data_IF_296115308749
#
_entry.id   IF_296115308749
#
_cell.length_a   1.000
_cell.length_b   1.000
_cell.length_c   1.000
_cell.angle_alpha   90.00
_cell.angle_beta   90.00
_cell.angle_gamma   90.00
#
_symmetry.space_group_name_H-M   'P 1'
#
loop_
_entity.id
_entity.type
_entity.pdbx_description
1 polymer ?
#
# COMPACT_ATOMS: atom_id res chain seq x y z
N UNK A 1 26.27 -20.82 -18.55
CA UNK A 1 25.10 -21.67 -18.16
C UNK A 1 23.79 -20.73 -17.68
N UNK A 2 22.50 -20.62 -18.67
CA UNK A 2 21.52 -19.75 -17.92
C UNK A 2 21.14 -19.46 -16.38
N UNK A 3 20.79 -19.04 -15.69
CA UNK A 3 20.27 -19.04 -14.73
C UNK A 3 19.11 -19.48 -14.49
N UNK A 4 18.83 -20.40 -13.03
CA UNK A 4 17.70 -20.91 -12.77
C UNK A 4 16.80 -20.21 -11.81
N UNK A 5 15.84 -19.87 -11.26
CA UNK A 5 15.52 -19.32 -10.02
C UNK A 5 15.31 -20.43 -8.86
N UNK A 6 15.41 -19.89 -7.93
CA UNK A 6 15.48 -20.55 -6.28
C UNK A 6 14.19 -21.41 -6.44
N UNK A 7 12.89 -20.73 -6.70
CA UNK A 7 11.51 -20.87 -6.60
C UNK A 7 11.29 -22.24 -7.71
N UNK A 8 11.41 -22.00 -9.14
CA UNK A 8 11.65 -23.46 -9.73
C UNK A 8 12.43 -24.63 -9.45
N UNK A 9 13.76 -24.29 -8.66
CA UNK A 9 14.54 -25.57 -7.93
C UNK A 9 13.60 -25.88 -7.22
N UNK A 10 13.21 -25.32 -6.20
CA UNK A 10 12.35 -26.23 -5.09
C UNK A 10 10.97 -27.05 -5.95
N UNK A 11 10.13 -26.99 -7.03
CA UNK A 11 9.60 -27.71 -7.64
C UNK A 11 10.17 -29.16 -7.57
N UNK A 12 11.44 -29.31 -7.64
CA UNK A 12 11.78 -30.58 -7.91
C UNK A 12 11.80 -31.15 -9.18
N UNK A 13 11.40 -30.11 -10.14
CA UNK A 13 11.65 -31.08 -11.92
C UNK A 13 12.62 -30.85 -12.26
N UNK A 14 13.65 -30.42 -11.74
CA UNK A 14 14.89 -30.80 -12.15
C UNK A 14 15.67 -31.62 -11.03
N UNK A 15 15.66 -32.28 -10.80
CA UNK A 15 16.03 -33.15 -10.34
C UNK A 15 17.21 -34.30 -11.17
N UNK A 16 18.26 -34.29 -10.96
CA UNK A 16 19.12 -35.35 -11.77
C UNK A 16 19.84 -34.33 -12.53
N UNK A 17 19.12 -33.12 -13.04
CA UNK A 17 20.08 -32.28 -14.09
C UNK A 17 21.13 -30.73 -13.43
N UNK A 18 22.38 -30.75 -14.02
CA UNK A 18 22.96 -29.57 -13.40
C UNK A 18 22.41 -28.41 -13.53
N UNK A 19 22.40 -28.12 -13.28
CA UNK A 19 21.45 -25.92 -12.73
C UNK A 19 22.61 -25.06 -12.53
N UNK A 20 22.20 -23.84 -12.89
CA UNK A 20 23.34 -22.57 -12.17
C UNK A 20 22.14 -21.71 -11.45
N UNK A 21 22.75 -21.60 -9.88
CA UNK A 21 21.77 -20.25 -9.28
C UNK A 21 22.64 -19.27 -9.00
N UNK A 22 22.23 -18.04 -8.88
CA UNK A 22 22.94 -16.83 -8.23
C UNK A 22 21.83 -16.63 -7.38
N UNK A 23 22.20 -15.76 -5.90
CA UNK A 23 21.54 -15.44 -5.12
C UNK A 23 22.96 -14.90 -3.90
N UNK A 24 22.65 -14.95 -2.83
CA UNK A 24 23.07 -14.61 -1.80
C UNK A 24 23.02 -15.09 -0.62
N UNK A 25 24.31 -15.37 0.73
CA UNK A 25 24.55 -16.27 1.39
C UNK A 25 23.50 -15.97 2.13
N UNK A 26 22.50 -16.40 3.02
CA UNK A 26 22.03 -16.39 4.21
C UNK A 26 22.23 -16.79 5.44
N UNK A 27 23.17 -18.00 5.64
CA UNK A 27 23.75 -18.63 6.69
C UNK A 27 24.92 -19.97 5.91
N UNK A 28 25.75 -20.19 6.50
CA UNK A 28 26.84 -20.88 6.48
C UNK A 28 27.12 -21.83 7.14
N UNK A 29 27.27 -22.97 7.57
CA UNK A 29 27.67 -24.25 7.95
C UNK A 29 28.20 -25.63 7.68
N UNK A 30 28.66 -26.56 8.37
CA UNK A 30 29.40 -27.36 7.87
C UNK A 30 30.70 -27.52 9.02
N UNK A 31 31.41 -28.94 8.65
CA UNK A 31 32.45 -29.74 9.10
C UNK A 31 33.77 -29.48 8.73
N UNK A 32 34.45 -30.09 8.94
CA UNK A 32 36.00 -30.44 8.06
C UNK A 32 35.76 -30.83 6.77
N UNK A 33 34.53 -31.09 6.40
CA UNK A 33 34.38 -32.06 4.89
C UNK A 33 33.81 -31.17 4.35
N UNK A 34 32.69 -30.92 4.78
CA UNK A 34 31.15 -30.52 3.63
C UNK A 34 30.73 -29.10 4.60
N UNK A 35 30.17 -28.23 3.82
CA UNK A 35 30.09 -26.95 3.42
C UNK A 35 28.48 -26.84 3.62
N UNK A 36 27.51 -26.21 4.38
CA UNK A 36 26.20 -26.61 3.53
C UNK A 36 25.79 -24.58 3.66
N UNK A 37 25.39 -24.16 2.65
CA UNK A 37 25.63 -22.85 2.19
C UNK A 37 23.91 -22.71 2.08
N UNK A 38 23.16 -22.10 2.80
CA UNK A 38 21.69 -21.56 2.50
C UNK A 38 21.64 -20.18 1.80
N UNK A 39 21.14 -20.23 0.02
CA UNK A 39 21.18 -19.36 -0.49
C UNK A 39 20.23 -18.80 -1.22
N UNK A 40 20.04 -17.51 -0.83
CA UNK A 40 18.27 -16.94 -1.58
C UNK A 40 18.32 -16.34 -2.87
N UNK A 41 17.57 -16.31 -3.80
CA UNK A 41 17.84 -15.08 -4.62
C UNK A 41 16.71 -14.07 -4.47
N UNK A 42 15.71 -13.97 -3.72
CA UNK A 42 14.51 -13.09 -3.71
C UNK A 42 13.27 -13.73 -3.86
N UNK A 43 13.22 -14.69 -5.24
CA UNK A 43 11.95 -15.32 -5.68
C UNK A 43 11.01 -15.83 -4.66
N UNK A 44 11.63 -16.64 -3.86
CA UNK A 44 10.78 -17.33 -2.66
C UNK A 44 11.11 -16.92 -0.87
N UNK A 45 10.19 -17.61 -0.07
CA UNK A 45 11.06 -17.12 1.12
C UNK A 45 11.78 -18.12 1.77
N UNK A 46 11.71 -19.35 0.73
CA UNK A 46 12.59 -20.51 1.45
C UNK A 46 14.20 -20.20 0.57
N UNK A 47 15.38 -20.79 1.07
CA UNK A 47 16.64 -20.78 0.46
C UNK A 47 16.92 -21.96 -0.07
N UNK A 48 17.63 -22.09 -1.14
CA UNK A 48 18.16 -23.46 -1.59
C UNK A 48 19.60 -23.81 -0.84
N UNK A 49 19.52 -25.11 -0.15
CA UNK A 49 20.56 -25.49 0.30
C UNK A 49 21.73 -26.07 -0.88
N UNK A 50 23.39 -25.39 -0.54
CA UNK A 50 24.00 -25.81 -1.47
C UNK A 50 24.72 -26.55 -0.42
N UNK A 51 25.56 -27.65 -1.21
CA UNK A 51 26.47 -28.72 -0.37
C UNK A 51 27.99 -28.66 -1.22
N UNK A 52 28.90 -27.96 -0.75
CA UNK A 52 29.88 -28.26 -1.16
C UNK A 52 31.36 -28.82 -0.10
N UNK A 53 32.12 -29.94 -0.82
CA UNK A 53 33.04 -30.59 -0.33
C UNK A 53 34.22 -29.94 -0.18
N UNK A 54 34.28 -29.66 0.56
CA UNK A 54 35.37 -28.43 1.07
C UNK A 54 37.17 -29.35 -0.08
N UNK A 55 37.10 -30.88 -0.03
CA UNK A 55 38.37 -30.77 -0.62
C UNK A 55 38.78 -30.77 -2.41
N UNK A 56 36.98 -30.43 -2.90
CA UNK A 56 36.98 -29.55 -4.31
C UNK A 56 37.16 -27.83 -4.49
N UNK A 57 37.17 -27.37 -3.31
CA UNK A 57 37.42 -25.84 -3.56
C UNK A 57 38.65 -25.54 -2.72
N UNK A 58 39.28 -24.22 -3.55
CA UNK A 58 40.68 -23.51 -2.91
C UNK A 58 39.46 -23.08 -1.54
N UNK A 59 40.60 -22.92 -0.37
CA UNK A 59 40.36 -22.34 1.36
C UNK A 59 40.17 -20.94 0.52
N UNK A 60 41.10 -20.39 0.29
CA UNK A 60 41.03 -18.62 -0.51
C UNK A 60 39.26 -18.05 -0.92
N UNK A 61 38.93 -19.18 -1.55
CA UNK A 61 37.31 -18.96 -2.43
C UNK A 61 36.14 -19.28 -1.72
N UNK A 62 36.62 -20.44 -0.46
CA UNK A 62 35.83 -20.75 0.69
C UNK A 62 35.62 -19.28 1.77
N UNK A 63 36.40 -19.13 2.09
CA UNK A 63 36.98 -17.77 2.83
C UNK A 63 36.11 -16.80 3.05
N UNK A 64 35.38 -16.06 1.24
CA UNK A 64 35.03 -15.31 0.78
C UNK A 64 33.26 -15.51 0.91
N UNK A 65 32.71 -16.70 0.91
CA UNK A 65 31.71 -17.02 1.17
C UNK A 65 30.84 -16.92 2.78
N UNK A 66 30.67 -15.70 3.08
CA UNK A 66 30.25 -14.97 4.57
C UNK A 66 28.84 -14.88 3.63
N UNK A 67 28.34 -14.19 5.12
CA UNK A 67 26.97 -13.90 5.36
C UNK A 67 26.52 -12.30 4.54
N UNK A 68 25.68 -12.32 3.49
CA UNK A 68 25.46 -11.21 2.68
C UNK A 68 26.18 -11.62 1.59
N UNK A 69 27.01 -12.38 1.26
CA UNK A 69 27.99 -12.44 -0.04
C UNK A 69 27.02 -13.16 -1.23
N UNK A 70 27.34 -12.46 -2.36
CA UNK A 70 26.62 -12.89 -3.37
C UNK A 70 27.30 -14.07 -4.16
N UNK A 71 27.07 -14.98 -4.98
CA UNK A 71 27.06 -16.28 -5.35
C UNK A 71 26.93 -16.67 -6.60
N UNK A 72 27.62 -17.01 -7.28
CA UNK A 72 26.52 -18.03 -8.39
C UNK A 72 27.48 -19.82 -8.01
N UNK A 73 26.56 -20.53 -8.32
CA UNK A 73 26.84 -21.66 -8.46
C UNK A 73 26.25 -22.54 -9.09
N UNK A 74 27.11 -23.84 -10.10
CA UNK A 74 26.59 -24.61 -10.54
C UNK A 74 26.28 -26.21 -10.28
N UNK A 75 25.78 -27.07 -9.61
CA UNK A 75 25.78 -28.10 -9.59
C UNK A 75 24.86 -29.00 -9.84
N UNK A 76 24.49 -30.08 -9.88
CA UNK A 76 23.60 -31.06 -9.79
C UNK A 76 22.63 -30.98 -8.70
N UNK A 77 21.32 -30.72 -9.22
CA UNK A 77 20.05 -30.67 -8.38
C UNK A 77 19.85 -32.26 -7.75
N UNK A 78 19.84 -31.99 -6.85
CA UNK A 78 19.12 -33.55 -6.09
C UNK A 78 18.36 -33.81 -4.83
N UNK A 79 17.52 -34.51 -4.94
CA UNK A 79 16.48 -35.07 -3.82
C UNK A 79 17.34 -34.59 -2.12
N UNK A 80 17.16 -33.96 -1.31
CA UNK A 80 17.68 -33.44 -0.36
C UNK A 80 17.33 -34.65 0.49
N UNK A 81 18.34 -35.12 1.97
CA UNK A 81 18.90 -36.03 2.90
C UNK A 81 18.58 -35.10 4.09
N UNK A 82 18.34 -33.82 4.61
CA UNK A 82 18.08 -33.00 5.40
C UNK A 82 16.70 -33.21 5.56
N UNK A 83 16.35 -32.57 7.06
CA UNK A 83 15.05 -32.45 7.28
C UNK A 83 14.63 -30.50 6.70
N UNK A 84 13.10 -30.49 6.56
CA UNK A 84 12.94 -28.74 6.48
C UNK A 84 13.11 -28.64 4.71
N UNK A 85 13.90 -29.70 3.85
CA UNK A 85 13.63 -29.10 2.37
C UNK A 85 13.91 -30.44 1.72
N UNK A 86 13.03 -29.97 0.55
CA UNK A 86 13.27 -30.94 -0.22
C UNK A 86 14.36 -31.62 -1.27
N UNK A 87 15.15 -30.58 -1.79
CA UNK A 87 15.93 -30.36 -2.81
C UNK A 87 17.17 -29.80 -2.00
N UNK A 88 18.21 -30.08 -2.68
CA UNK A 88 19.52 -29.15 -2.47
C UNK A 88 20.58 -29.56 -3.67
N UNK A 89 21.69 -28.64 -4.14
CA UNK A 89 22.46 -28.68 -4.75
C UNK A 89 23.84 -28.88 -4.58
N UNK A 90 24.10 -30.20 -4.93
CA UNK A 90 25.52 -30.80 -5.11
C UNK A 90 26.50 -29.74 -5.99
N UNK A 91 27.41 -29.35 -5.27
CA UNK A 91 28.33 -27.79 -5.89
C UNK A 91 29.45 -28.26 -6.66
N UNK A 92 29.52 -28.56 -8.05
CA UNK A 92 30.64 -28.57 -9.00
C UNK A 92 31.73 -27.38 -9.16
N UNK A 93 30.88 -26.20 -8.74
CA UNK A 93 31.62 -24.68 -9.72
C UNK A 93 31.00 -23.98 -8.13
N UNK A 94 31.88 -22.92 -7.53
CA UNK A 94 31.51 -22.02 -7.34
C UNK A 94 32.16 -20.47 -7.19
N UNK A 95 31.33 -19.81 -7.94
CA UNK A 95 32.06 -18.12 -7.74
C UNK A 95 31.49 -16.93 -6.90
N UNK A 96 32.50 -16.47 -6.25
CA UNK A 96 31.94 -15.23 -5.74
C UNK A 96 31.62 -13.96 -6.20
N UNK A 97 30.83 -13.94 -6.31
CA UNK A 97 30.50 -12.76 -7.13
C UNK A 97 31.03 -11.25 -6.69
N UNK A 98 30.13 -11.30 -5.20
CA UNK A 98 30.50 -10.11 -4.40
C UNK A 98 30.74 -10.66 -2.60
N UNK A 99 31.70 -9.98 -1.84
CA UNK A 99 31.96 -10.12 -0.61
C UNK A 99 31.41 -9.68 0.13
N UNK A 100 30.90 -9.82 1.49
CA UNK A 100 30.64 -9.20 2.52
C UNK A 100 31.42 -9.33 3.60
N UNK A 101 32.00 -8.38 4.05
CA UNK A 101 32.68 -8.15 5.32
C UNK A 101 32.04 -8.37 6.40
N UNK A 102 32.25 -9.99 6.66
CA UNK A 102 31.07 -9.97 8.36
C UNK A 102 31.50 -9.14 9.59
N UNK A 103 32.58 -8.51 9.52
CA UNK A 103 33.21 -7.19 10.59
C UNK A 103 32.01 -6.15 10.46
N UNK A 104 31.39 -5.79 9.12
CA UNK A 104 30.84 -4.28 9.56
C UNK A 104 28.96 -4.87 8.58
N UNK A 105 29.13 -5.87 7.92
CA UNK A 105 28.13 -6.28 7.18
C UNK A 105 26.94 -6.11 8.62
N UNK A 106 25.62 -5.39 8.47
CA UNK A 106 25.08 -5.09 9.38
C UNK A 106 23.79 -6.54 10.11
N UNK A 107 23.51 -7.07 8.80
CA UNK A 107 22.57 -8.39 8.49
C UNK A 107 23.14 -9.55 9.05
N UNK A 108 23.52 -9.77 10.43
CA UNK A 108 23.96 -10.81 10.94
C UNK A 108 22.98 -11.57 11.43
N UNK A 109 23.24 -13.25 11.77
CA UNK A 109 22.64 -14.27 12.02
C UNK A 109 21.85 -13.73 13.72
N UNK A 110 20.89 -13.21 13.67
CA UNK A 110 20.42 -12.58 14.82
C UNK A 110 19.34 -12.18 14.53
N UNK A 111 18.07 -11.78 15.24
CA UNK A 111 17.07 -10.88 15.08
C UNK A 111 17.21 -9.95 15.00
N UNK A 112 16.60 -8.97 14.33
CA UNK A 112 16.73 -7.40 14.22
C UNK A 112 15.46 -6.79 14.33
N UNK A 113 15.82 -5.70 15.15
CA UNK A 113 14.01 -5.20 15.44
C UNK A 113 14.06 -4.33 14.27
N UNK A 114 12.29 -4.05 13.98
CA UNK A 114 11.77 -3.72 12.75
C UNK A 114 12.26 -1.68 12.70
N UNK A 115 12.64 -1.25 13.95
CA UNK A 115 13.36 -0.08 13.89
C UNK A 115 14.09 0.18 13.57
N UNK A 116 15.33 -0.93 14.31
CA UNK A 116 16.86 -1.11 13.08
C UNK A 116 16.98 -1.43 11.87
N UNK A 117 15.38 -2.21 11.55
CA UNK A 117 15.39 -2.15 10.08
C UNK A 117 15.43 -0.94 9.19
N UNK A 118 14.44 -0.07 9.39
CA UNK A 118 14.16 1.38 9.26
C UNK A 118 15.26 2.28 9.05
N UNK A 119 16.46 2.20 10.05
CA UNK A 119 17.33 2.98 9.91
C UNK A 119 18.51 2.15 8.27
N UNK A 120 18.36 0.80 8.14
CA UNK A 120 18.81 0.27 7.14
C UNK A 120 17.92 0.15 6.05
N UNK A 121 17.11 1.11 5.53
CA UNK A 121 16.18 0.71 5.06
C UNK A 121 16.82 0.40 3.31
N UNK A 122 17.75 0.20 2.72
CA UNK A 122 18.29 0.16 1.48
C UNK A 122 19.05 -1.46 1.73
N UNK A 123 19.16 -2.38 3.08
CA UNK A 123 19.35 -3.35 3.18
C UNK A 123 18.69 -4.53 3.56
N UNK A 124 17.14 -4.01 4.43
CA UNK A 124 16.07 -4.85 4.77
C UNK A 124 15.50 -5.69 3.88
N UNK A 125 15.36 -5.07 2.34
CA UNK A 125 15.06 -6.38 1.51
C UNK A 125 16.04 -7.55 1.67
N UNK A 126 16.71 -8.01 2.31
CA UNK A 126 17.75 -9.04 2.18
C UNK A 126 16.82 -9.53 3.18
N UNK A 127 16.26 -9.26 4.32
CA UNK A 127 15.65 -10.09 5.36
C UNK A 127 14.45 -10.60 5.03
N UNK A 128 14.15 -11.77 5.47
CA UNK A 128 12.50 -12.83 5.34
C UNK A 128 11.99 -11.75 5.13
N UNK A 129 11.32 -10.95 6.22
CA UNK A 129 10.41 -10.24 6.44
C UNK A 129 9.79 -9.08 5.58
N UNK A 130 11.05 -8.09 5.37
CA UNK A 130 10.85 -7.41 3.75
C UNK A 130 11.01 -8.22 2.72
N UNK A 131 11.30 -9.21 2.49
CA UNK A 131 11.11 -9.99 1.41
C UNK A 131 9.92 -10.49 1.11
N UNK A 132 9.20 -11.02 2.07
CA UNK A 132 7.92 -11.49 1.94
C UNK A 132 6.97 -10.16 2.15
N UNK A 133 7.41 -9.43 2.73
CA UNK A 133 6.47 -7.84 2.81
C UNK A 133 6.43 -7.47 1.29
N UNK A 134 7.69 -7.01 0.25
CA UNK A 134 7.40 -7.07 -1.08
C UNK A 134 7.30 -7.83 -2.08
N UNK A 135 7.18 -8.84 -1.86
CA UNK A 135 6.79 -10.21 -2.71
C UNK A 135 4.96 -9.87 -2.52
N UNK A 136 4.49 -9.61 -1.36
CA UNK A 136 3.24 -9.45 -1.12
C UNK A 136 2.82 -7.94 -1.87
N UNK A 137 3.51 -6.98 -1.76
CA UNK A 137 3.56 -5.57 -2.13
C UNK A 137 3.52 -5.79 -3.68
N UNK A 138 4.25 -6.50 -4.29
CA UNK A 138 4.21 -7.24 -5.74
C UNK A 138 2.80 -7.29 -6.60
N UNK A 139 2.23 -8.57 -5.17
CA UNK A 139 0.82 -9.13 -5.68
C UNK A 139 -0.20 -8.53 -5.44
N UNK A 140 0.16 -7.50 -4.64
CA UNK A 140 -1.32 -7.04 -4.31
C UNK A 140 -1.14 -5.64 -5.44
N UNK A 141 -0.13 -5.33 -5.95
CA UNK A 141 0.06 -4.48 -7.14
C UNK A 141 -0.50 -5.00 -8.50
N UNK A 142 -0.29 -6.15 -8.64
CA UNK A 142 -1.02 -7.19 -9.90
C UNK A 142 -2.30 -7.66 -9.54
N UNK A 143 -3.12 -7.72 -8.28
CA UNK A 143 -4.10 -8.03 -8.28
C UNK A 143 -5.04 -6.90 -8.65
N UNK A 144 -4.50 -5.68 -8.27
CA UNK A 144 -5.23 -4.25 -8.62
C UNK A 144 -5.26 -3.82 -9.86
N UNK A 145 -4.57 -4.21 -10.67
CA UNK A 145 -4.28 -3.78 -12.05
C UNK A 145 -5.09 -4.70 -13.00
N UNK A 146 -4.84 -6.48 -12.62
CA UNK A 146 -5.81 -7.11 -12.96
C UNK A 146 -7.04 -7.18 -12.93
N UNK A 147 -7.81 -6.97 -11.62
CA UNK A 147 -9.32 -6.60 -11.37
C UNK A 147 -9.68 -5.33 -12.50
N UNK A 148 -9.15 -4.53 -12.32
CA UNK A 148 -9.34 -3.48 -13.24
C UNK A 148 -9.17 -3.63 -14.90
N UNK A 149 -8.05 -4.18 -15.03
CA UNK A 149 -8.22 -5.15 -16.62
C UNK A 149 -9.25 -5.22 -17.01
N UNK A 150 -9.72 -6.38 -16.24
CA UNK A 150 -10.65 -7.91 -16.84
C UNK A 150 -12.10 -6.58 -16.76
N UNK A 151 -12.10 -5.83 -16.22
CA UNK A 151 -13.86 -5.40 -16.32
C UNK A 151 -13.49 -3.99 -17.06
N UNK A 152 -13.01 -4.01 -17.77
CA UNK A 152 -12.07 -2.92 -18.97
C UNK A 152 -12.21 -1.69 -18.68
N UNK A 153 -11.98 -1.39 -17.26
CA UNK A 153 -11.57 0.03 -16.86
C UNK A 153 -10.45 0.25 -17.43
N UNK A 154 -9.59 1.59 -18.01
CA UNK A 154 -8.50 2.32 -18.20
C UNK A 154 -7.77 2.47 -17.16
N UNK A 155 -6.52 2.17 -16.83
CA UNK A 155 -5.54 2.84 -15.91
C UNK A 155 -5.19 4.57 -16.72
N UNK A 156 -5.02 5.10 -15.75
CA UNK A 156 -4.84 6.35 -16.33
C UNK A 156 -4.18 7.21 -15.47
N UNK A 157 -2.94 7.55 -15.36
CA UNK A 157 -1.91 8.63 -14.07
C UNK A 157 -1.94 10.22 -14.76
N UNK A 158 -2.71 10.37 -13.40
CA UNK A 158 -2.89 12.33 -13.21
C UNK A 158 -1.49 12.63 -12.56
N UNK A 159 -1.53 14.19 -13.03
CA UNK A 159 -0.43 14.84 -12.93
C UNK A 159 0.03 14.92 -11.46
N UNK A 160 1.20 14.93 -10.61
CA UNK A 160 1.78 14.44 -9.92
C UNK A 160 1.94 15.99 -9.23
N UNK A 161 2.30 16.96 -10.37
CA UNK A 161 2.47 18.44 -9.65
C UNK A 161 1.02 19.17 -10.34
N UNK A 162 0.33 19.84 -8.99
CA UNK A 162 -0.76 20.66 -9.47
C UNK A 162 -0.76 22.19 -9.15
N UNK A 163 -1.72 22.61 -10.14
CA UNK A 163 -2.06 24.40 -9.00
C UNK A 163 -3.46 23.78 -7.84
N UNK A 164 -4.03 22.58 -8.15
CA UNK A 164 -5.37 22.70 -7.77
C UNK A 164 -5.50 21.85 -6.29
N UNK A 165 -5.72 22.53 -5.31
CA UNK A 165 -6.04 21.80 -3.77
C UNK A 165 -7.23 20.91 -4.16
N UNK A 166 -7.36 19.54 -4.11
CA UNK A 166 -8.72 18.37 -4.44
C UNK A 166 -9.32 18.60 -3.01
N UNK A 167 -8.62 18.15 -2.08
CA UNK A 167 -9.31 18.45 -1.24
C UNK A 167 -9.69 19.41 0.09
N UNK A 168 -9.03 20.54 -0.50
CA UNK A 168 -9.59 21.96 0.41
C UNK A 168 -8.29 21.98 2.29
N UNK A 169 -8.08 20.47 2.08
CA UNK A 169 -7.97 20.61 3.54
C UNK A 169 -6.14 20.09 3.65
N UNK A 170 -5.60 20.24 3.33
CA UNK A 170 -3.89 19.54 2.93
C UNK A 170 -2.98 20.37 3.20
N UNK A 171 -1.97 20.15 3.94
CA UNK A 171 -0.74 21.02 4.13
C UNK A 171 0.01 20.12 2.81
N UNK A 172 -0.01 20.53 1.99
CA UNK A 172 0.70 20.61 0.24
C UNK A 172 2.21 21.12 0.53
N UNK A 173 2.95 19.79 -0.17
CA UNK A 173 4.15 20.09 -0.47
C UNK A 173 4.44 20.87 -2.04
N UNK A 174 4.90 22.38 -1.69
CA UNK A 174 5.05 23.05 -2.81
C UNK A 174 6.07 22.36 -3.59
N UNK A 175 6.24 22.92 -4.86
CA UNK A 175 6.45 22.91 -5.96
C UNK A 175 7.46 24.08 -6.59
N UNK A 176 8.82 24.43 -6.40
CA UNK A 176 8.67 25.56 -7.01
C UNK A 176 10.78 25.42 -7.12
N UNK A 177 10.75 26.53 -8.51
CA UNK A 177 12.75 26.33 -9.04
C UNK A 177 12.87 27.85 -8.56
N UNK A 178 12.08 28.60 -7.49
CA UNK A 178 12.85 29.72 -7.18
C UNK A 178 13.31 29.54 -5.99
N UNK A 179 14.83 30.94 -6.21
CA UNK A 179 15.37 31.08 -5.25
C UNK A 179 15.09 31.21 -3.85
N UNK A 180 14.83 30.62 -2.92
CA UNK A 180 14.22 30.39 -1.49
C UNK A 180 14.86 31.62 -1.18
N UNK A 181 16.64 31.82 -0.99
CA UNK A 181 17.26 32.74 -0.54
C UNK A 181 16.82 33.95 -0.91
N UNK A 182 16.50 34.01 -2.28
CA UNK A 182 16.22 35.51 -2.95
C UNK A 182 14.86 35.66 -4.38
N UNK A 183 13.72 35.46 -3.16
CA UNK A 183 12.37 35.16 -3.61
C UNK A 183 11.89 36.74 -4.06
N UNK A 184 12.13 36.09 -5.59
CA UNK A 184 10.68 37.41 -6.32
C UNK A 184 9.47 38.11 -5.71
N UNK A 185 9.10 39.40 -5.47
CA UNK A 185 8.27 39.90 -4.64
C UNK A 185 7.35 40.96 -5.91
N UNK A 186 6.02 40.67 -5.40
CA UNK A 186 4.93 41.46 -5.84
C UNK A 186 5.25 42.87 -5.66
N UNK A 187 4.54 44.02 -5.97
CA UNK A 187 4.48 45.52 -5.37
C UNK A 187 4.30 45.46 -3.91
N UNK A 188 2.71 44.19 -3.47
CA UNK A 188 2.27 44.56 -2.53
C UNK A 188 3.41 43.44 -1.13
N UNK A 189 4.47 43.04 -1.42
CA UNK A 189 5.66 42.11 -1.08
C UNK A 189 5.01 40.62 -1.25
N UNK A 190 4.04 39.92 -1.48
CA UNK A 190 3.64 38.91 -2.16
C UNK A 190 5.35 37.74 -2.67
N UNK A 191 4.98 36.45 -2.75
CA UNK A 191 5.83 35.88 -3.42
C UNK A 191 5.31 36.40 -4.76
N UNK A 192 5.93 36.86 -5.52
CA UNK A 192 5.68 36.66 -7.52
C UNK A 192 5.56 35.33 -8.30
N UNK A 193 5.01 34.51 -7.67
CA UNK A 193 5.25 33.42 -8.90
C UNK A 193 4.82 33.21 -10.52
N UNK A 194 4.53 34.39 -11.13
CA UNK A 194 4.94 34.56 -12.30
C UNK A 194 6.29 33.97 -12.75
N UNK A 195 7.71 34.43 -12.15
CA UNK A 195 8.76 34.27 -12.08
C UNK A 195 9.17 32.44 -11.96
N UNK A 196 7.93 31.89 -10.85
CA UNK A 196 8.44 30.75 -11.08
C UNK A 196 8.17 29.58 -12.57
N UNK A 197 8.63 28.49 -12.58
CA UNK A 197 8.69 27.70 -13.63
C UNK A 197 7.07 27.46 -14.45
N UNK A 198 5.98 27.37 -13.46
CA UNK A 198 4.69 27.14 -14.12
C UNK A 198 3.78 28.36 -14.26
N UNK A 199 4.80 29.94 -13.60
CA UNK A 199 4.02 30.54 -13.47
C UNK A 199 2.82 31.24 -12.56
N UNK A 200 2.72 30.28 -11.87
CA UNK A 200 1.84 30.05 -10.63
C UNK A 200 2.22 29.26 -9.38
N UNK A 201 1.59 29.22 -8.33
CA UNK A 201 2.09 27.90 -7.26
C UNK A 201 1.24 27.00 -7.84
N UNK A 202 2.80 25.95 -7.39
CA UNK A 202 2.24 24.47 -7.74
C UNK A 202 2.56 23.77 -6.21
N UNK A 203 2.33 22.72 -6.20
CA UNK A 203 2.29 21.45 -5.18
C UNK A 203 2.48 20.39 -5.70
N UNK A 204 2.57 19.07 -5.09
CA UNK A 204 2.51 17.94 -5.18
C UNK A 204 1.10 17.27 -4.96
N UNK A 205 0.51 16.72 -5.48
CA UNK A 205 -0.82 16.46 -5.18
C UNK A 205 -1.26 15.23 -4.40
N UNK A 206 -2.14 16.10 -3.93
CA UNK A 206 -3.29 14.83 -2.23
C UNK A 206 -3.75 13.52 -3.22
N UNK A 207 -4.46 13.54 -4.32
CA UNK A 207 -5.35 12.91 -4.70
C UNK A 207 -5.15 12.77 -6.68
N UNK A 208 -4.91 12.15 -7.09
CA UNK A 208 -6.09 12.02 -8.64
C UNK A 208 -6.73 12.07 -9.10
N UNK A 209 -8.11 12.10 -8.15
CA UNK A 209 -9.52 12.20 -8.16
C UNK A 209 -9.97 12.90 -8.87
N UNK A 210 -9.80 14.35 -9.21
CA UNK A 210 -10.61 15.30 -10.11
C UNK A 210 -10.74 15.23 -11.37
N UNK A 211 -9.02 15.11 -12.05
CA UNK A 211 -8.44 14.58 -13.04
C UNK A 211 -8.94 13.39 -13.70
N UNK A 212 -9.12 12.42 -12.58
CA UNK A 212 -9.61 11.16 -13.07
C UNK A 212 -10.88 11.26 -13.44
N UNK A 213 -11.76 11.91 -13.03
CA UNK A 213 -13.24 12.10 -13.19
C UNK A 213 -13.70 12.57 -14.09
N UNK A 214 -12.47 13.20 -14.80
CA UNK A 214 -12.51 14.11 -16.35
C UNK A 214 -12.06 12.84 -17.67
N UNK A 215 -11.82 11.64 -16.94
CA UNK A 215 -11.52 10.88 -17.99
C UNK A 215 -12.68 9.61 -17.88
N UNK A 216 -12.83 9.94 -16.63
CA UNK A 216 -14.33 8.14 -16.68
C UNK A 216 -15.41 9.29 -17.10
N UNK A 217 -15.66 10.45 -17.20
CA UNK A 217 -17.02 11.09 -17.83
C UNK A 217 -16.66 11.13 -19.31
N UNK A 218 -15.35 10.29 -19.95
CA UNK A 218 -15.38 10.04 -21.55
C UNK A 218 -14.98 9.07 -22.09
N UNK A 219 -14.56 7.96 -20.95
CA UNK A 219 -13.84 6.65 -20.63
C UNK A 219 -14.90 5.62 -20.05
N UNK A 220 -16.33 5.81 -19.27
CA UNK A 220 -16.63 4.86 -18.51
C UNK A 220 -16.09 5.02 -17.37
N UNK A 221 -15.15 4.39 -17.46
CA UNK A 221 -14.12 3.12 -15.83
C UNK A 221 -13.11 3.56 -16.47
N UNK A 222 -12.54 3.91 -15.38
CA UNK A 222 -10.80 4.58 -15.20
C UNK A 222 -10.16 4.24 -13.71
N UNK A 223 -9.52 3.72 -13.49
CA UNK A 223 -8.83 3.96 -11.89
C UNK A 223 -7.36 4.48 -12.22
N UNK A 224 -7.29 5.46 -11.41
CA UNK A 224 -5.57 5.49 -11.28
C UNK A 224 -4.91 4.80 -10.12
N UNK A 225 -3.62 4.44 -10.26
CA UNK A 225 -2.60 3.96 -8.96
C UNK A 225 -1.54 4.58 -9.01
N UNK A 226 -1.22 5.69 -8.50
CA UNK A 226 -0.17 6.11 -8.04
C UNK A 226 0.76 6.78 -7.19
N UNK A 227 1.65 7.50 -6.69
CA UNK A 227 1.94 7.75 -5.64
C UNK A 227 1.00 9.75 -5.35
N UNK A 228 0.90 9.64 -4.22
CA UNK A 228 0.18 10.94 -3.12
C UNK A 228 0.66 11.13 -2.33
N UNK A 229 1.03 12.64 -2.19
CA UNK A 229 1.58 13.43 -1.27
C UNK A 229 0.56 13.99 0.20
N UNK A 230 1.23 14.16 0.97
CA UNK A 230 0.95 14.99 2.65
C UNK A 230 1.61 15.43 3.61
N UNK A 231 1.62 16.62 3.41
CA UNK A 231 2.63 17.82 4.32
C UNK A 231 2.28 17.34 5.85
N UNK A 232 1.65 16.66 6.29
CA UNK A 232 0.69 16.44 7.57
C UNK A 232 2.04 16.46 8.44
N UNK A 233 2.29 17.00 9.52
CA UNK A 233 3.17 16.53 10.70
C UNK A 233 2.73 15.69 11.74
N UNK A 234 2.22 14.42 10.99
CA UNK A 234 1.74 13.89 12.15
C UNK A 234 2.95 12.55 12.02
N UNK A 235 3.06 11.75 12.97
CA UNK A 235 4.54 10.72 13.21
C UNK A 235 3.40 9.69 13.95
N UNK A 236 2.52 9.50 13.16
CA UNK A 236 1.50 8.03 13.98
C UNK A 236 1.97 6.62 13.12
N UNK A 237 1.72 5.36 13.62
CA UNK A 237 2.14 4.14 12.59
C UNK A 237 0.89 4.55 11.68
N UNK A 238 0.41 5.35 11.40
CA UNK A 238 -0.56 5.42 10.02
C UNK A 238 -0.65 6.04 9.18
N UNK A 239 0.60 7.29 9.26
CA UNK A 239 0.75 8.04 8.13
C UNK A 239 2.15 8.07 7.92
N UNK A 240 2.42 8.43 6.73
CA UNK A 240 2.97 9.17 5.82
C UNK A 240 3.00 9.86 4.62
N UNK A 241 4.38 10.48 4.66
CA UNK A 241 4.25 12.07 3.68
C UNK A 241 4.26 11.50 2.31
N UNK A 242 4.58 10.51 1.64
CA UNK A 242 4.60 9.86 0.38
C UNK A 242 4.19 8.23 0.77
N UNK A 243 2.54 8.29 -0.45
CA UNK A 243 2.37 7.09 -0.28
C UNK A 243 0.91 6.50 -1.57
N UNK A 244 0.85 5.57 -1.69
CA UNK A 244 0.20 5.17 -3.20
C UNK A 244 -1.37 5.23 -2.90
N UNK A 245 -2.30 5.56 -3.73
CA UNK A 245 -3.74 5.89 -3.96
C UNK A 245 -4.09 4.69 -5.11
N UNK A 246 -5.19 3.87 -5.03
CA UNK A 246 -5.92 3.22 -6.23
C UNK A 246 -6.65 4.24 -6.23
N UNK A 247 -7.40 4.97 -7.01
CA UNK A 247 -8.32 5.16 -7.22
C UNK A 247 -9.76 5.41 -8.60
N UNK A 248 -10.61 4.67 -8.60
CA UNK A 248 -11.35 4.27 -9.75
C UNK A 248 -12.26 5.28 -9.35
N UNK A 249 -12.67 5.24 -10.67
CA UNK A 249 -13.66 6.67 -11.03
C UNK A 249 -14.80 6.01 -12.06
N UNK A 250 -15.78 6.16 -12.09
CA UNK A 250 -17.03 5.83 -12.94
C UNK A 250 -18.47 6.30 -13.36
N UNK A 251 -18.49 6.71 -14.72
CA UNK A 251 -19.04 7.17 -15.34
C UNK A 251 -20.65 6.36 -14.74
N UNK A 252 -22.29 6.72 -15.01
CA UNK A 252 -22.96 6.19 -14.86
C UNK A 252 -23.39 5.17 -13.64
N UNK A 253 -22.51 5.54 -12.44
CA UNK A 253 -22.42 4.15 -11.25
C UNK A 253 -23.19 5.27 -9.96
N UNK A 254 -24.19 5.16 -9.59
CA UNK A 254 -24.45 6.12 -8.48
C UNK A 254 -23.99 5.13 -6.76
N UNK A 255 -24.04 5.83 -5.55
CA UNK A 255 -23.69 5.13 -4.59
C UNK A 255 -23.96 3.66 -4.18
N UNK A 256 -25.14 2.84 -4.72
CA UNK A 256 -25.13 1.48 -4.04
C UNK A 256 -24.56 0.79 -5.18
N UNK A 257 -24.14 0.71 -6.58
CA UNK A 257 -23.19 0.68 -7.13
C UNK A 257 -21.49 0.36 -6.79
N UNK A 258 -21.37 1.44 -6.56
CA UNK A 258 -20.18 1.84 -5.49
C UNK A 258 -19.67 0.88 -4.88
N UNK A 259 -20.53 1.32 -3.92
CA UNK A 259 -20.52 0.22 -2.57
C UNK A 259 -20.52 -1.37 -3.22
N UNK A 260 -20.86 -2.12 -4.04
CA UNK A 260 -20.37 -3.34 -4.48
C UNK A 260 -19.47 -3.20 -5.36
N UNK A 261 -18.75 -2.58 -6.17
CA UNK A 261 -17.44 -2.37 -6.81
C UNK A 261 -16.05 -2.27 -5.69
N UNK A 262 -16.38 -1.66 -4.47
CA UNK A 262 -15.30 -1.55 -3.46
C UNK A 262 -15.67 -3.00 -2.81
N UNK A 263 -16.44 -3.22 -2.04
CA UNK A 263 -16.44 -4.98 -1.58
C UNK A 263 -16.29 -5.77 -2.74
N UNK A 264 -16.53 -5.82 -3.71
CA UNK A 264 -15.75 -6.85 -4.56
C UNK A 264 -14.46 -6.65 -4.93
N UNK A 265 -13.76 -5.13 -5.10
CA UNK A 265 -12.44 -5.15 -5.36
C UNK A 265 -11.57 -5.78 -3.98
N UNK A 266 -11.66 -5.22 -3.48
CA UNK A 266 -11.23 -5.80 -1.73
C UNK A 266 -11.21 -7.06 -1.60
N UNK A 267 -12.47 -7.35 -1.43
CA UNK A 267 -12.22 -9.21 -1.51
C UNK A 267 -11.33 -9.93 -2.79
N UNK A 268 -11.56 -9.44 -3.83
CA UNK A 268 -10.67 -10.13 -5.08
C UNK A 268 -9.23 -9.67 -4.45
N UNK A 269 -8.95 -8.62 -3.96
CA UNK A 269 -7.17 -8.66 -3.27
C UNK A 269 -6.96 -9.47 -2.29
N UNK A 270 -7.65 -9.40 -1.70
CA UNK A 270 -7.77 -10.52 -0.70
C UNK A 270 -7.65 -12.25 -0.64
N UNK A 271 -8.70 -12.73 -1.55
CA UNK A 271 -8.72 -13.97 -2.13
C UNK A 271 -7.03 -13.71 -2.76
N UNK A 272 -6.79 -12.88 -3.59
CA UNK A 272 -5.71 -13.09 -4.61
C UNK A 272 -4.20 -13.45 -3.11
N UNK A 273 -4.38 -12.66 -1.86
CA UNK A 273 -2.90 -12.85 -0.87
C UNK A 273 -3.42 -14.49 -0.77
N UNK A 274 -4.22 -14.69 -0.69
CA UNK A 274 -4.27 -16.24 -0.17
C UNK A 274 -3.68 -17.13 -1.21
N UNK A 275 -4.26 -17.00 -2.71
CA UNK A 275 -3.87 -17.38 -3.71
C UNK A 275 -2.77 -17.85 -3.83
N UNK A 276 -1.97 -16.37 -4.04
CA UNK A 276 -0.76 -16.63 -4.74
C UNK A 276 0.33 -16.03 -3.80
N UNK A 277 0.12 -16.07 -2.44
CA UNK A 277 1.47 -15.13 -1.31
C UNK A 277 1.29 -16.26 0.24
N UNK A 278 0.62 -17.68 -0.15
CA UNK A 278 0.22 -18.31 1.31
C UNK A 278 1.56 -18.29 2.12
N UNK A 279 2.69 -18.90 1.31
CA UNK A 279 4.09 -19.66 2.29
C UNK A 279 4.62 -17.70 2.64
N UNK A 280 4.28 -16.83 2.21
CA UNK A 280 4.22 -15.22 2.89
C UNK A 280 3.43 -15.40 3.80
N UNK A 281 2.91 -14.89 3.62
CA UNK A 281 1.47 -15.05 4.76
C UNK A 281 1.60 -16.12 6.07
N UNK A 282 1.88 -17.36 5.48
CA UNK A 282 2.07 -18.15 7.14
C UNK A 282 3.46 -17.38 7.57
N UNK A 283 4.38 -17.42 6.88
CA UNK A 283 5.57 -16.80 7.57
C UNK A 283 5.46 -15.13 8.44
N UNK A 284 4.79 -14.15 8.04
CA UNK A 284 4.10 -13.47 8.34
C UNK A 284 3.08 -13.49 9.73
N UNK A 285 2.12 -14.91 9.60
CA UNK A 285 1.31 -14.72 10.93
C UNK A 285 2.09 -15.47 11.63
N UNK A 286 3.24 -16.05 11.55
CA UNK A 286 4.15 -16.61 12.41
C UNK A 286 4.99 -15.88 13.54
N UNK A 287 5.10 -14.60 12.50
CA UNK A 287 6.14 -14.02 13.03
C UNK A 287 5.66 -12.76 13.74
N UNK A 288 4.30 -12.21 13.33
CA UNK A 288 3.48 -10.65 14.01
C UNK A 288 2.43 -10.53 14.21
N UNK A 289 1.71 -11.89 13.40
CA UNK A 289 0.28 -11.62 13.64
C UNK A 289 -0.60 -12.98 13.58
N UNK A 290 -0.38 -13.88 14.79
CA UNK A 290 -1.37 -15.29 14.77
C UNK A 290 -2.33 -15.39 14.16
N UNK A 291 -3.37 -14.35 14.18
CA UNK A 291 -4.65 -14.10 13.38
C UNK A 291 -4.86 -13.66 11.95
N UNK A 292 -3.96 -13.51 11.22
CA UNK A 292 -3.37 -13.01 10.09
C UNK A 292 -4.16 -13.84 8.96
N UNK A 293 -4.49 -14.87 9.01
CA UNK A 293 -5.03 -15.63 8.19
C UNK A 293 -6.74 -15.60 8.24
N UNK A 294 -6.53 -16.35 9.54
CA UNK A 294 -8.34 -15.91 9.96
C UNK A 294 -9.22 -14.58 9.42
N UNK A 295 -8.26 -13.70 9.68
CA UNK A 295 -8.94 -12.63 9.47
C UNK A 295 -9.29 -12.09 8.15
N UNK A 296 -8.03 -12.45 7.55
CA UNK A 296 -8.89 -12.83 5.78
C UNK A 296 -9.93 -13.67 5.09
N UNK A 297 -9.98 -14.32 5.82
CA UNK A 297 -10.94 -15.34 5.78
C UNK A 297 -12.69 -14.28 6.28
N UNK A 298 -12.01 -14.06 7.79
CA UNK A 298 -13.34 -13.39 8.15
C UNK A 298 -13.83 -12.38 7.15
N UNK A 299 -12.84 -11.48 6.12
CA UNK A 299 -13.53 -10.64 5.03
C UNK A 299 -14.34 -11.25 3.95
N UNK A 300 -14.08 -12.48 4.03
CA UNK A 300 -14.77 -13.03 2.84
C UNK A 300 -15.82 -13.92 2.92
N UNK A 301 -16.34 -13.81 3.92
CA UNK A 301 -16.65 -15.13 4.85
C UNK A 301 -18.64 -14.02 4.11
N UNK A 302 -18.83 -12.71 4.71
CA UNK A 302 -20.01 -12.76 4.53
C UNK A 302 -19.90 -11.16 3.94
N UNK A 303 -21.12 -10.82 2.95
CA UNK A 303 -21.71 -9.53 2.79
C UNK A 303 -21.06 -8.46 3.52
N UNK A 304 -20.76 -7.29 3.08
CA UNK A 304 -20.17 -5.97 3.79
C UNK A 304 -21.23 -5.64 4.70
N UNK A 305 -21.91 -5.18 6.08
CA UNK A 305 -22.62 -4.55 6.61
C UNK A 305 -22.95 -3.45 5.76
N UNK A 306 -23.84 -2.46 5.71
CA UNK A 306 -24.50 -1.61 4.91
C UNK A 306 -25.00 -0.56 6.03
N UNK A 307 -24.97 0.40 6.35
CA UNK A 307 -26.01 1.21 6.97
C UNK A 307 -25.54 2.66 7.27
N UNK A 308 -26.40 3.57 7.64
CA UNK A 308 -25.77 5.21 7.43
C UNK A 308 -25.19 5.71 8.75
N UNK A 309 -24.42 6.50 8.52
CA UNK A 309 -23.51 7.50 9.52
C UNK A 309 -24.48 7.99 11.05
N UNK A 310 -25.54 7.82 10.60
CA UNK A 310 -26.72 8.61 11.51
C UNK A 310 -27.37 6.94 12.67
N UNK A 311 -27.41 5.93 12.18
CA UNK A 311 -27.38 4.58 12.53
C UNK A 311 -26.16 4.07 13.38
N UNK A 312 -24.94 4.61 12.64
CA UNK A 312 -23.50 4.28 13.70
C UNK A 312 -23.27 5.09 14.84
N UNK A 313 -23.93 6.45 14.98
CA UNK A 313 -23.92 7.26 15.94
C UNK A 313 -24.99 6.95 17.12
N UNK A 314 -25.79 6.33 16.66
CA UNK A 314 -26.70 5.35 17.46
C UNK A 314 -26.55 4.34 18.33
N UNK A 315 -25.89 3.32 17.20
CA UNK A 315 -25.36 2.05 18.08
C UNK A 315 -24.11 2.42 18.64
N UNK A 316 -23.19 3.50 18.71
CA UNK A 316 -22.00 3.85 19.65
C UNK A 316 -22.68 4.87 20.58
N UNK A 317 -23.81 5.41 20.87
CA UNK A 317 -24.41 5.98 21.71
C UNK A 317 -24.97 5.49 23.28
N UNK A 318 -25.56 4.21 21.89
CA UNK A 318 -26.33 2.97 23.13
C UNK A 318 -24.79 2.22 23.83
N UNK A 319 -23.96 2.30 23.28
CA UNK A 319 -22.74 1.63 24.15
C UNK A 319 -22.32 2.37 24.97
N UNK A 320 -22.34 3.61 24.90
CA UNK A 320 -21.96 4.66 26.02
C UNK A 320 -22.59 4.09 27.33
N UNK A 321 -24.37 4.35 26.74
CA UNK A 321 -25.28 3.87 28.01
C UNK A 321 -25.00 2.86 28.25
N UNK A 322 -24.79 1.90 27.89
CA UNK A 322 -24.63 0.45 28.52
C UNK A 322 -23.40 0.77 29.03
N UNK A 323 -22.48 1.54 29.42
CA UNK A 323 -21.48 1.66 30.07
C UNK A 323 -19.43 0.96 29.20
N UNK A 324 -19.62 1.35 28.16
CA UNK A 324 -18.93 1.19 27.23
C UNK A 324 -17.80 2.98 27.20
N UNK A 325 -16.56 2.76 27.50
CA UNK A 325 -15.75 4.10 27.57
C UNK A 325 -15.25 4.01 26.24
N UNK A 326 -15.38 5.46 25.62
CA UNK A 326 -14.63 5.65 24.35
C UNK A 326 -13.70 6.99 24.80
N UNK A 327 -12.57 6.97 23.94
CA UNK A 327 -12.06 8.05 24.57
C UNK A 327 -12.05 9.15 23.64
N UNK A 328 -12.48 9.38 22.37
CA UNK A 328 -12.85 10.50 22.04
C UNK A 328 -14.72 10.63 22.21
N UNK A 329 -15.50 11.71 22.45
CA UNK A 329 -16.54 12.02 22.20
C UNK A 329 -17.18 11.75 21.39
N UNK A 330 -18.76 10.72 21.47
CA UNK A 330 -19.42 10.29 20.01
C UNK A 330 -20.47 11.76 19.82
N UNK A 331 -20.93 11.98 19.10
CA UNK A 331 -22.13 13.23 18.88
C UNK A 331 -22.50 13.46 17.32
N UNK A 332 -23.90 13.22 16.80
CA UNK A 332 -23.79 13.33 15.48
C UNK A 332 -23.71 14.56 14.89
N UNK A 333 -22.64 14.78 14.27
CA UNK A 333 -21.58 15.72 13.49
C UNK A 333 -20.05 15.18 13.22
N UNK A 334 -19.84 14.23 14.22
CA UNK A 334 -18.13 14.12 15.34
C UNK A 334 -17.67 13.48 13.81
N UNK A 335 -16.62 13.48 13.28
CA UNK A 335 -15.77 12.58 12.60
C UNK A 335 -15.61 11.27 13.54
N UNK A 336 -15.53 9.89 12.81
CA UNK A 336 -15.60 8.53 13.24
C UNK A 336 -13.87 8.60 13.42
N UNK A 337 -13.91 8.27 15.18
CA UNK A 337 -12.47 7.82 15.58
C UNK A 337 -12.39 6.19 15.57
N UNK A 338 -10.69 6.05 14.72
CA UNK A 338 -10.41 4.67 14.54
C UNK A 338 -10.64 3.61 15.85
N UNK A 339 -11.12 3.94 16.85
CA UNK A 339 -11.97 3.13 17.63
C UNK A 339 -13.33 3.23 17.86
N UNK A 340 -13.89 3.73 17.60
CA UNK A 340 -15.95 3.59 17.16
C UNK A 340 -15.38 3.28 15.94
N UNK A 341 -15.04 3.24 14.54
CA UNK A 341 -14.84 2.17 13.56
C UNK A 341 -14.57 1.03 14.41
N UNK A 342 -13.39 0.68 14.76
CA UNK A 342 -13.17 -0.72 14.96
C UNK A 342 -14.22 -1.36 16.22
N UNK A 343 -14.76 -0.63 16.90
CA UNK A 343 -16.20 -0.88 18.15
C UNK A 343 -17.48 -1.67 16.71
N UNK A 344 -17.23 -0.82 15.68
CA UNK A 344 -18.94 -1.13 14.94
C UNK A 344 -18.07 -2.52 14.41
N UNK A 345 -16.94 -2.91 13.46
CA UNK A 345 -16.54 -4.03 12.83
C UNK A 345 -16.41 -4.93 13.70
N UNK A 346 -15.47 -5.34 14.81
CA UNK A 346 -15.55 -6.25 15.95
C UNK A 346 -16.36 -6.69 16.84
N UNK A 347 -16.94 -5.96 17.11
CA UNK A 347 -17.60 -5.90 18.42
C UNK A 347 -19.33 -5.86 18.09
N UNK A 348 -19.34 -5.34 17.25
CA UNK A 348 -20.76 -4.93 17.18
C UNK A 348 -21.23 -6.01 16.41
N UNK A 349 -21.35 -5.69 14.50
CA UNK A 349 -21.62 -6.54 13.43
C UNK A 349 -20.19 -7.62 13.36
N UNK A 350 -19.48 -7.97 13.69
CA UNK A 350 -18.35 -8.32 13.17
C UNK A 350 -18.25 -9.22 12.11
N UNK A 351 -18.18 -8.26 11.67
CA UNK A 351 -17.77 -7.93 9.50
C UNK A 351 -17.58 -7.00 9.32
N UNK A 352 -17.05 -6.72 8.59
CA UNK A 352 -16.80 -5.45 7.79
C UNK A 352 -18.19 -4.25 7.43
N UNK A 353 -17.67 -3.08 7.58
CA UNK A 353 -18.79 -2.39 6.90
C UNK A 353 -18.97 -1.32 6.11
N UNK A 354 -20.01 -0.96 5.52
CA UNK A 354 -19.78 -0.08 4.31
C UNK A 354 -20.68 1.58 5.62
N UNK A 355 -20.31 2.37 5.91
CA UNK A 355 -21.40 3.74 6.53
C UNK A 355 -21.55 4.78 4.81
N UNK A 356 -22.52 5.01 5.46
CA UNK A 356 -22.73 6.12 4.14
C UNK A 356 -23.47 7.82 4.80
N UNK A 357 -23.68 8.19 4.44
CA UNK A 357 -24.87 9.37 4.50
C UNK A 357 -24.24 10.30 5.80
N UNK A 358 -23.30 11.04 5.22
CA UNK A 358 -22.05 11.29 6.56
C UNK A 358 -22.74 12.71 6.48
N UNK A 359 -22.23 13.55 7.61
CA UNK A 359 -22.77 14.79 7.41
C UNK A 359 -21.98 15.59 6.45
N UNK A 360 -22.50 16.28 6.06
CA UNK A 360 -21.99 17.54 4.76
C UNK A 360 -20.64 18.36 5.06
N UNK A 361 -20.98 18.64 6.39
CA UNK A 361 -19.76 19.35 7.40
C UNK A 361 -18.71 18.91 7.22
N UNK A 362 -18.37 17.65 7.34
CA UNK A 362 -17.07 17.07 8.03
C UNK A 362 -16.58 15.99 6.45
N UNK A 363 -17.32 16.46 5.11
CA UNK A 363 -17.14 15.80 3.75
C UNK A 363 -16.72 16.65 2.91
N UNK A 364 -15.57 16.74 1.53
CA UNK A 364 -15.76 17.31 0.40
C UNK A 364 -16.58 18.02 -0.25
N UNK A 365 -16.10 19.21 -0.87
CA UNK A 365 -17.23 19.65 -1.40
C UNK A 365 -17.98 18.83 -2.44
N UNK A 366 -17.60 18.28 -3.36
CA UNK A 366 -17.31 17.60 -4.56
C UNK A 366 -18.69 16.11 -4.41
N UNK A 367 -18.90 15.81 -3.12
CA UNK A 367 -20.00 14.74 -2.93
C UNK A 367 -21.35 15.35 -3.18
N UNK A 368 -21.80 14.36 -3.70
CA UNK A 368 -23.87 14.53 -3.83
C UNK A 368 -24.39 14.79 -2.64
N UNK A 369 -25.09 15.68 -2.16
CA UNK A 369 -25.80 16.19 -1.47
C UNK A 369 -27.16 15.26 -1.41
N UNK A 370 -27.85 14.54 -0.47
CA UNK A 370 -28.94 14.48 -0.18
C UNK A 370 -30.15 14.98 -0.12
N UNK A 371 -31.27 14.47 -0.33
CA UNK A 371 -32.82 15.60 -0.76
C UNK A 371 -33.00 15.90 0.76
N UNK A 372 -32.26 15.09 2.10
CA UNK A 372 -32.65 16.10 3.26
C UNK A 372 -31.59 17.32 3.23
N UNK A 373 -30.62 17.65 2.24
CA UNK A 373 -29.88 18.47 2.55
C UNK A 373 -28.29 18.93 3.63
N UNK A 374 -28.49 17.80 4.38
CA UNK A 374 -27.59 17.66 5.87
C UNK A 374 -26.61 16.82 5.58
N UNK A 375 -26.51 15.89 4.89
CA UNK A 375 -26.10 14.37 4.20
C UNK A 375 -25.86 14.48 2.99
N UNK A 376 -24.25 13.81 2.64
CA UNK A 376 -23.57 13.67 1.11
C UNK A 376 -23.73 11.94 1.53
N UNK A 377 -23.84 11.53 0.13
CA UNK A 377 -23.90 10.19 -0.68
C UNK A 377 -22.32 10.01 -0.31
N UNK A 378 -21.51 9.71 1.00
CA UNK A 378 -20.18 9.23 1.12
C UNK A 378 -20.22 8.26 1.44
N UNK A 379 -19.35 7.28 1.41
CA UNK A 379 -19.05 6.11 1.83
C UNK A 379 -17.60 5.92 2.55
N UNK A 380 -17.28 5.43 3.44
CA UNK A 380 -16.37 4.82 4.17
C UNK A 380 -16.08 3.20 4.40
N UNK A 381 -15.82 2.47 3.85
CA UNK A 381 -15.24 0.86 4.20
C UNK A 381 -14.48 0.80 6.06
N UNK A 382 -14.82 0.10 6.60
CA UNK A 382 -14.24 -0.22 7.65
C UNK A 382 -13.67 -1.26 7.99
N UNK A 383 -12.72 -1.63 8.09
CA UNK A 383 -12.52 -2.93 8.36
C UNK A 383 -11.67 -3.21 10.01
N UNK A 384 -11.56 -4.68 10.25
CA UNK A 384 -10.32 -4.84 11.27
C UNK A 384 -9.23 -4.32 11.55
N UNK A 385 -8.63 -4.28 12.77
CA UNK A 385 -7.80 -3.50 12.91
C UNK A 385 -7.42 -2.42 12.07
N UNK A 386 -7.91 -2.14 10.75
CA UNK A 386 -7.10 -0.99 10.43
C UNK A 386 -8.50 0.54 10.77
N UNK A 387 -9.74 0.30 10.78
CA UNK A 387 -10.67 1.20 10.56
C UNK A 387 -10.50 1.51 9.19
N UNK A 388 -11.23 2.80 8.91
CA UNK A 388 -11.36 2.98 7.33
C UNK A 388 -10.24 2.54 6.55
N UNK A 389 -10.42 2.22 5.17
CA UNK A 389 -9.51 1.51 4.22
C UNK A 389 -9.85 2.34 3.08
N UNK A 390 -10.98 2.18 2.99
CA UNK A 390 -11.38 3.14 1.88
C UNK A 390 -12.08 4.46 1.95
N UNK A 391 -12.29 4.95 1.27
CA UNK A 391 -13.35 6.48 1.31
C UNK A 391 -13.38 6.73 0.00
N UNK A 392 -15.15 7.20 -0.36
CA UNK A 392 -15.34 7.34 -1.39
C UNK A 392 -17.15 8.15 -1.73
N UNK A 393 -17.88 8.49 -3.05
CA UNK A 393 -18.88 9.07 -2.71
C UNK A 393 -19.18 8.87 -4.39
N UNK A 394 -20.58 9.11 -4.41
CA UNK A 394 -21.22 9.78 -5.67
C UNK A 394 -20.92 11.20 -5.01
N UNK A 395 -20.51 11.51 -6.53
CA UNK A 395 -20.09 12.70 -7.26
C UNK A 395 -21.69 13.40 -7.35
N UNK A 396 -21.20 15.02 -6.90
CA UNK A 396 -22.09 15.91 -7.45
C UNK A 396 -22.08 16.34 -9.45
N UNK A 397 -23.37 15.66 -9.34
CA UNK A 397 -22.96 16.37 -10.68
C UNK A 397 -23.68 17.50 -11.69
N UNK A 398 -24.70 18.32 -10.65
CA UNK A 398 -25.50 19.40 -10.74
C UNK A 398 -24.24 20.58 -11.22
N UNK A 399 -24.03 21.67 -11.49
CA UNK A 399 -23.47 22.58 -11.72
C UNK A 399 -23.31 23.51 -10.95
N UNK A 400 -24.64 23.25 -10.47
CA UNK A 400 -25.30 25.08 -9.44
C UNK A 400 -25.13 24.34 -7.77
N UNK A 401 -25.36 23.27 -7.78
CA UNK A 401 -25.31 22.61 -6.46
C UNK A 401 -23.79 22.07 -6.17
N UNK A 402 -23.08 21.88 -7.00
CA UNK A 402 -21.30 21.82 -7.09
C UNK A 402 -20.65 22.88 -6.94
N UNK A 403 -20.96 24.06 -7.27
CA UNK A 403 -20.35 25.47 -7.59
C UNK A 403 -20.78 26.35 -6.06
N UNK A 404 -21.81 25.84 -5.97
CA UNK A 404 -22.27 26.64 -4.13
C UNK A 404 -21.17 25.63 -3.36
N UNK A 405 -21.77 24.29 -3.13
CA UNK A 405 -21.08 24.15 -2.54
C UNK A 405 -19.17 24.00 -2.46
N UNK A 406 -18.55 24.44 -3.50
CA UNK A 406 -17.37 24.60 -3.71
C UNK A 406 -17.25 26.17 -3.14
N UNK A 407 -17.83 27.59 -3.26
CA UNK A 407 -18.47 28.24 -2.55
C UNK A 407 -18.22 28.54 -0.81
N UNK A 408 -19.18 27.74 -0.47
CA UNK A 408 -19.21 27.24 1.42
C UNK A 408 -18.30 27.21 1.57
N UNK A 409 -16.92 26.04 1.19
CA UNK A 409 -16.20 25.39 1.99
C UNK A 409 -15.04 26.14 1.02
N UNK A 410 -14.86 27.90 0.47
CA UNK A 410 -13.84 28.26 0.32
C UNK A 410 -12.88 27.86 -0.58
N UNK A 411 -13.36 27.22 -1.91
CA UNK A 411 -12.71 26.72 -2.87
C UNK A 411 -12.82 27.37 -3.90
N UNK A 412 -12.05 28.35 -4.45
CA UNK A 412 -11.74 29.31 -5.53
C UNK A 412 -12.70 28.62 -6.66
N UNK A 413 -13.67 29.37 -7.54
CA UNK A 413 -13.73 29.02 -8.95
C UNK A 413 -12.66 28.90 -9.55
N UNK A 414 -12.04 29.42 -9.74
CA UNK A 414 -10.66 29.96 -10.65
C UNK A 414 -9.75 28.70 -10.80
N UNK A 415 -9.53 27.71 -9.54
CA UNK A 415 -9.09 27.00 -9.04
C UNK A 415 -9.44 25.37 -9.64
N UNK A 416 -10.58 25.36 -9.87
CA UNK A 416 -11.40 24.39 -10.34
C UNK A 416 -12.47 24.65 -11.62
N UNK A 417 -12.16 25.57 -12.40
CA UNK A 417 -12.90 26.19 -13.66
C UNK A 417 -13.51 24.96 -14.55
N UNK A 418 -12.18 23.96 -15.34
CA UNK A 418 -12.07 22.96 -15.66
C UNK A 418 -12.39 21.92 -15.29
N UNK A 419 -13.10 21.36 -13.40
CA UNK A 419 -13.67 21.10 -13.16
C UNK A 419 -15.08 20.76 -13.23
N UNK A 420 -15.47 22.04 -12.86
CA UNK A 420 -16.65 22.33 -13.45
C UNK A 420 -17.32 22.30 -14.73
N UNK A 421 -16.62 22.76 -15.81
CA UNK A 421 -16.79 22.43 -17.21
C UNK A 421 -17.01 21.03 -17.62
N UNK A 422 -16.55 20.03 -16.44
CA UNK A 422 -17.37 18.69 -16.92
C UNK A 422 -18.57 18.75 -16.52
N UNK A 423 -19.21 19.48 -15.37
CA UNK A 423 -20.59 19.54 -15.13
C UNK A 423 -21.98 20.03 -16.38
N UNK A 424 -21.02 21.07 -16.40
CA UNK A 424 -21.20 21.80 -17.60
C UNK A 424 -21.44 21.13 -19.36
N UNK A 425 -21.11 20.39 -19.69
CA UNK A 425 -20.89 20.02 -20.59
C UNK A 425 -21.05 18.00 -20.92
N UNK A 426 -22.12 17.76 -20.78
CA UNK A 426 -22.59 16.64 -21.14
C UNK A 426 -22.32 15.60 -19.67
N UNK A 427 -22.67 16.00 -18.75
CA UNK A 427 -22.09 15.32 -17.10
C UNK A 427 -22.95 14.34 -17.06
N UNK A 428 -22.83 13.08 -15.87
CA UNK A 428 -23.74 11.62 -15.91
C UNK A 428 -23.58 11.76 -14.94
N UNK A 429 -24.12 10.60 -14.06
CA UNK A 429 -24.00 10.46 -12.61
C UNK A 429 -22.67 9.67 -12.54
N UNK A 430 -22.09 9.53 -11.55
CA UNK A 430 -20.81 8.93 -11.89
C UNK A 430 -19.99 9.01 -10.22
N UNK A 431 -19.56 7.78 -9.85
CA UNK A 431 -19.04 7.58 -8.34
C UNK A 431 -17.50 7.10 -8.24
N UNK A 432 -16.93 7.29 -7.12
CA UNK A 432 -15.42 6.54 -7.00
C UNK A 432 -15.47 6.73 -5.39
N UNK A 433 -14.03 5.82 -5.89
CA UNK A 433 -13.44 5.60 -4.31
C UNK A 433 -12.10 5.90 -4.29
N UNK A 434 -11.52 5.96 -2.77
CA UNK A 434 -9.77 5.93 -2.78
C UNK A 434 -9.67 4.99 -1.89
N UNK A 435 -8.78 3.97 -2.08
CA UNK A 435 -8.08 2.93 -1.29
C UNK A 435 -6.61 3.55 -1.31
N UNK A 436 -5.97 3.32 0.05
CA UNK A 436 -4.55 3.64 0.44
C UNK A 436 -3.95 2.39 0.30
N UNK A 437 -2.92 2.37 -1.00
CA UNK A 437 -2.02 0.96 -0.91
C UNK A 437 -1.49 0.40 0.56
N UNK A 438 -0.74 1.09 0.62
CA UNK A 438 -0.10 0.67 2.41
C UNK A 438 -0.74 0.33 3.64
N UNK A 439 -2.34 1.18 3.27
CA UNK A 439 -3.22 0.65 4.34
C UNK A 439 -3.65 -0.77 3.88
N UNK A 440 -3.78 -0.68 3.03
CA UNK A 440 -4.24 -2.41 2.14
C UNK A 440 -2.77 -3.54 2.77
N UNK A 441 -2.02 -2.99 2.51
CA UNK A 441 -0.70 -3.79 2.35
C UNK A 441 -0.99 -4.40 4.48
N UNK A 442 -1.11 -2.87 5.49
CA UNK A 442 -0.93 -3.42 6.54
C UNK A 442 -1.90 -4.36 6.93
N UNK A 443 -2.92 -4.37 6.12
CA UNK A 443 -3.91 -5.31 6.51
C UNK A 443 -3.90 -6.72 6.03
N UNK A 444 -3.30 -6.67 4.44
CA UNK A 444 -3.07 -8.01 4.08
C UNK A 444 -1.55 -8.74 4.44
N UNK A 445 -0.65 -7.77 5.38
CA UNK A 445 0.83 -8.82 6.14
C UNK A 445 0.42 -8.78 7.28
N UNK A 446 -0.23 -8.30 8.12
CA UNK A 446 -0.19 -8.07 9.49
C UNK A 446 0.75 -7.17 10.19
N UNK A 447 1.43 -6.45 9.34
CA UNK A 447 2.24 -5.56 9.89
C UNK A 447 1.41 -4.31 10.36
N UNK A 448 2.27 -3.84 11.75
CA UNK A 448 1.47 -2.55 12.25
C UNK A 448 1.80 -1.30 12.43
N UNK A 449 3.06 -0.83 11.25
CA UNK A 449 3.11 0.58 11.39
C UNK A 449 3.81 0.25 9.61
N UNK A 450 2.91 1.47 8.83
CA UNK A 450 3.21 1.82 7.77
C UNK A 450 4.61 1.70 6.80
N UNK A 451 5.66 2.07 8.10
CA UNK A 451 6.85 2.48 7.23
C UNK A 451 7.67 1.08 6.89
N UNK A 452 6.66 0.26 7.49
CA UNK A 452 7.16 -0.94 6.81
C UNK A 452 6.70 -1.75 5.48
N UNK A 453 5.61 -1.35 5.27
CA UNK A 453 4.74 -2.01 3.98
C UNK A 453 5.63 -1.50 2.58
N UNK A 454 5.98 0.02 3.19
CA UNK A 454 6.73 1.30 1.90
C UNK A 454 8.45 0.63 2.26
N UNK A 455 9.02 0.46 0.92
CA UNK A 455 10.27 0.44 0.18
C UNK A 455 11.14 1.25 1.20
N UNK A 456 10.87 2.64 0.85
CA UNK A 456 11.61 3.95 1.90
C UNK A 456 10.54 4.93 1.98
N UNK A 457 10.07 4.50 3.18
CA UNK A 457 8.96 5.77 3.50
C UNK A 457 9.59 6.91 3.95
N UNK A 458 8.66 8.02 3.92
CA UNK A 458 8.68 9.39 3.83
C UNK A 458 7.93 9.98 4.84
N UNK A 459 8.43 10.10 5.51
CA UNK A 459 8.20 10.62 6.82
C UNK A 459 8.26 11.97 7.89
N UNK A 460 7.80 13.03 8.76
CA UNK A 460 8.52 13.80 9.37
C UNK A 460 10.12 13.38 9.62
N UNK A 461 10.99 14.66 9.36
CA UNK A 461 12.14 14.23 9.62
C UNK A 461 13.19 13.24 9.29
N UNK A 462 12.57 12.40 8.11
CA UNK A 462 12.81 11.56 7.77
C UNK A 462 12.87 11.51 6.10
N UNK A 463 13.84 11.44 5.18
CA UNK A 463 13.78 11.97 3.89
C UNK A 463 15.18 11.04 3.50
N UNK A 464 16.10 9.97 4.54
CA UNK A 464 17.23 9.51 3.73
C UNK A 464 16.58 7.97 2.84
N UNK A 465 17.61 7.90 1.93
CA UNK A 465 17.58 7.22 0.48
C UNK A 465 16.72 8.37 -0.32
#
# INVERSE_FOLDING_TARGET
>A
MKRTRIIELLRGELIGQTVNVKGWVRTRRGNKAVSFIALNDGSVIHNIQIVADLEKFDPDLLAKITTGASLSVVGELVASQGQGQSVEIQAHEIEVLGTADPATYPLQKKGHSLEFLREIAHLRPRTNTFGAVYRMRHHMAMAIHTFFHERGYFYVHTPLITASDAEGAGQMFQVTTLDLDNLPRTEDGAIDYREDFFARHTSLTVSGQLEGEMAALALGGIYTFGPTFRAENSNTPRHLAEFWMIEPEVAFLEIEENMDLAEEFIKYCVQWALDHCLEDLTFLAEHFDAELIDRLHFVLEKPFKRMTYTEGIEILDAAVKAGRKFEFPIYWGADLASEHERYLVEEHFQRPVIVTDYPKEIKSFYMKLNDDGRTVRGMDVLFPKIGEIIGGSEREADLEKLTKRAQEMGVPEKDIWWYLDSRRYGTAPHSGFGLGFERLLLFVTGMTNIRDVIPFPRTPRNAEF
#
